data_IF_599332843738
#
_entry.id   IF_599332843738
#
_cell.length_a   1.000
_cell.length_b   1.000
_cell.length_c   1.000
_cell.angle_alpha   90.00
_cell.angle_beta   90.00
_cell.angle_gamma   90.00
#
_symmetry.space_group_name_H-M   'P 1'
#
loop_
_entity.id
_entity.type
_entity.pdbx_description
1 polymer ?
#
# COMPACT_ATOMS: atom_id res chain seq x y z
N UNK A 1 -4.24 22.39 -4.91
CA UNK A 1 -4.21 20.96 -4.67
C UNK A 1 -3.36 20.62 -3.36
N UNK A 2 -2.29 21.51 -3.46
CA UNK A 2 -2.18 20.79 -2.04
C UNK A 2 -2.40 21.64 -0.84
N UNK A 3 -3.49 22.41 -0.44
CA UNK A 3 -4.23 22.78 0.64
C UNK A 3 -5.13 21.66 0.66
N UNK A 4 -5.56 21.46 -0.31
CA UNK A 4 -7.15 20.51 -0.13
C UNK A 4 -6.47 19.07 0.23
N UNK A 5 -5.29 18.37 -0.21
CA UNK A 5 -4.50 17.16 0.40
C UNK A 5 -4.38 17.44 1.99
N UNK A 6 -4.12 18.72 2.40
CA UNK A 6 -3.58 18.74 3.34
C UNK A 6 -5.04 18.80 4.69
N UNK A 7 -6.15 19.98 3.95
CA UNK A 7 -7.37 19.76 4.62
C UNK A 7 -8.18 18.71 4.95
N UNK A 8 -7.90 17.97 4.04
CA UNK A 8 -9.41 16.96 3.70
C UNK A 8 -9.00 15.29 3.24
N UNK A 9 -7.76 15.21 3.06
CA UNK A 9 -6.86 13.66 2.63
C UNK A 9 -6.00 13.37 4.25
N UNK A 10 -5.80 14.39 4.63
CA UNK A 10 -4.61 13.98 6.05
C UNK A 10 -5.46 13.64 7.11
N UNK A 11 -4.85 12.83 7.87
CA UNK A 11 -5.94 11.67 8.56
C UNK A 11 -5.04 11.09 9.97
N UNK A 12 -4.12 12.34 9.81
CA UNK A 12 -3.30 12.36 11.44
C UNK A 12 -1.93 11.63 11.02
N UNK A 13 -1.99 10.78 10.46
CA UNK A 13 -0.58 9.83 10.52
C UNK A 13 -0.31 9.56 8.92
N UNK A 14 -1.27 9.55 8.12
CA UNK A 14 -1.50 8.84 6.39
C UNK A 14 -2.53 9.93 5.78
N UNK A 15 -1.96 9.91 4.41
CA UNK A 15 -3.25 10.29 3.73
C UNK A 15 -4.49 9.13 3.56
N UNK A 16 -5.40 9.62 3.19
CA UNK A 16 -6.53 8.51 2.92
C UNK A 16 -6.69 8.56 1.32
N UNK A 17 -7.38 7.22 1.07
CA UNK A 17 -7.57 7.24 -0.33
C UNK A 17 -8.36 7.85 -1.44
N UNK A 18 -9.56 8.37 -0.49
CA UNK A 18 -10.27 8.88 -1.31
C UNK A 18 -11.88 9.18 -0.28
N UNK A 19 -12.71 10.30 -0.77
CA UNK A 19 -13.72 10.34 -0.07
C UNK A 19 -15.21 10.00 -0.89
N UNK A 20 -16.00 9.09 -0.61
CA UNK A 20 -16.87 8.76 -1.47
C UNK A 20 -18.21 9.33 -1.52
N UNK A 21 -19.46 9.41 -2.56
CA UNK A 21 -20.22 10.75 -2.72
C UNK A 21 -21.17 10.48 -1.53
N UNK A 22 -21.30 9.81 -0.45
CA UNK A 22 -21.69 9.79 0.63
C UNK A 22 -21.04 10.38 2.09
N UNK A 23 -19.60 11.10 1.79
CA UNK A 23 -18.61 11.42 2.57
C UNK A 23 -17.94 10.37 3.11
N UNK A 24 -17.94 8.95 3.25
CA UNK A 24 -17.14 8.06 3.97
C UNK A 24 -15.44 8.10 3.31
N UNK A 25 -14.85 8.69 4.22
CA UNK A 25 -13.58 8.36 4.10
C UNK A 25 -12.87 7.46 3.86
N UNK A 26 -12.24 6.82 2.88
CA UNK A 26 -11.49 5.44 2.02
C UNK A 26 -10.63 5.08 2.58
N UNK A 27 -9.73 4.38 3.41
CA UNK A 27 -8.26 4.90 4.09
C UNK A 27 -7.85 5.60 5.04
N UNK A 28 -8.99 5.61 5.87
CA UNK A 28 -9.12 6.20 7.44
C UNK A 28 -9.03 5.50 8.40
N UNK A 29 -8.29 5.79 9.53
CA UNK A 29 -8.07 4.96 10.97
C UNK A 29 -9.35 4.80 11.30
N UNK A 30 -10.74 5.71 11.07
CA UNK A 30 -12.20 5.39 11.15
C UNK A 30 -12.57 4.41 11.03
N UNK A 31 -12.27 3.74 9.81
CA UNK A 31 -12.70 2.46 9.77
C UNK A 31 -11.92 1.18 10.31
N UNK A 32 -12.98 0.01 10.13
CA UNK A 32 -12.97 -1.27 10.41
C UNK A 32 -11.20 -1.76 9.79
N UNK A 33 -11.77 -2.08 8.56
CA UNK A 33 -11.02 -2.64 7.34
C UNK A 33 -10.48 -1.32 6.22
N UNK A 34 -9.50 -1.75 5.21
CA UNK A 34 -9.02 -1.00 4.53
C UNK A 34 -8.56 0.98 5.38
N UNK A 35 -7.84 0.50 6.46
CA UNK A 35 -7.66 2.04 6.77
C UNK A 35 -6.51 2.53 6.71
N UNK A 36 -5.52 2.05 6.11
CA UNK A 36 -4.52 2.46 5.19
C UNK A 36 -4.58 1.75 3.72
N UNK A 37 -3.80 2.78 2.45
CA UNK A 37 -3.41 2.00 0.88
C UNK A 37 -2.17 2.84 0.91
N UNK A 38 -1.34 2.25 0.21
CA UNK A 38 0.24 1.96 -0.22
C UNK A 38 -0.55 3.57 -1.16
N UNK A 39 -0.88 3.82 -2.42
CA UNK A 39 -0.82 4.80 -3.61
C UNK A 39 -1.02 5.95 -2.81
N UNK A 40 -1.71 6.49 -1.94
CA UNK A 40 -1.88 7.92 -1.68
C UNK A 40 -0.38 8.17 -1.13
N UNK A 41 -0.20 7.35 -0.70
CA UNK A 41 1.12 7.33 1.17
C UNK A 41 2.48 7.67 -0.32
N UNK A 42 2.43 6.70 -0.75
CA UNK A 42 4.04 6.63 -1.86
C UNK A 42 4.18 7.99 -3.00
N UNK A 43 2.48 8.47 -3.75
CA UNK A 43 2.77 9.27 -4.30
C UNK A 43 2.52 10.58 -3.40
N UNK A 44 1.92 11.12 -2.04
CA UNK A 44 2.40 11.95 -1.50
C UNK A 44 4.11 12.71 -1.27
N UNK A 45 4.85 11.21 -0.66
CA UNK A 45 6.13 11.51 -1.20
C UNK A 45 6.76 11.73 -2.39
N UNK A 46 6.39 11.03 -3.52
CA UNK A 46 6.96 10.86 -4.78
C UNK A 46 6.57 12.54 -5.51
N UNK A 47 5.46 12.64 -5.48
CA UNK A 47 4.96 14.03 -5.70
C UNK A 47 5.89 15.51 -5.35
N UNK A 48 6.46 15.45 -4.32
CA UNK A 48 6.62 16.82 -3.18
C UNK A 48 5.52 17.61 -3.50
N UNK A 49 4.37 17.15 -3.34
CA UNK A 49 3.16 18.21 -3.28
C UNK A 49 2.51 18.84 -1.76
N UNK A 50 3.20 17.44 -0.68
CA UNK A 50 2.89 18.12 0.83
C UNK A 50 4.37 18.50 1.24
N UNK A 51 3.97 18.60 2.41
CA UNK A 51 4.92 18.81 3.64
C UNK A 51 6.26 17.77 3.72
N UNK A 52 7.47 17.92 3.51
CA UNK A 52 8.45 16.99 3.81
C UNK A 52 8.07 16.13 5.26
N UNK A 53 7.67 16.64 6.29
CA UNK A 53 7.35 15.91 7.38
C UNK A 53 6.14 14.81 7.44
N UNK A 54 5.14 15.27 7.16
CA UNK A 54 4.06 14.82 6.81
C UNK A 54 4.35 12.95 5.28
N UNK A 55 5.10 13.68 4.75
CA UNK A 55 5.39 12.57 3.61
C UNK A 55 6.14 11.48 4.43
N UNK A 56 7.27 11.73 5.22
CA UNK A 56 7.86 11.01 5.92
C UNK A 56 6.94 10.19 7.12
N UNK A 57 5.90 10.84 8.02
CA UNK A 57 5.36 10.38 8.49
C UNK A 57 4.15 9.44 8.08
N UNK A 58 3.87 9.36 6.77
CA UNK A 58 2.57 8.73 5.98
C UNK A 58 3.53 7.72 5.63
N UNK A 59 4.95 7.47 5.07
CA UNK A 59 5.62 6.49 4.78
C UNK A 59 6.33 5.64 5.69
N UNK A 60 6.10 6.34 7.04
CA UNK A 60 6.48 5.43 8.28
C UNK A 60 5.20 4.61 8.64
N UNK A 61 4.02 5.44 8.49
CA UNK A 61 3.01 4.67 8.53
C UNK A 61 2.66 3.09 7.67
N UNK A 62 3.44 3.68 6.32
CA UNK A 62 3.07 2.42 5.19
C UNK A 62 4.21 0.96 5.64
N UNK A 63 5.15 1.24 6.48
CA UNK A 63 6.14 0.42 6.62
C UNK A 63 5.84 -0.25 7.83
N UNK A 64 5.52 0.67 8.79
CA UNK A 64 4.57 -0.36 10.46
C UNK A 64 3.36 -0.92 9.85
N UNK A 65 2.43 -0.54 9.13
CA UNK A 65 1.26 -0.87 8.80
C UNK A 65 0.94 -1.86 7.52
N UNK A 66 1.82 -1.78 6.17
CA UNK A 66 1.71 -2.53 5.42
C UNK A 66 3.01 -3.65 4.76
N UNK A 67 4.13 -3.40 5.64
CA UNK A 67 5.14 -3.93 5.15
C UNK A 67 5.29 -5.46 5.70
N UNK A 68 5.25 -6.25 4.60
CA UNK A 68 5.73 -8.01 5.08
C UNK A 68 7.10 -8.45 4.78
N UNK A 69 7.50 -9.67 5.07
CA UNK A 69 8.46 -10.06 4.76
C UNK A 69 8.43 -10.28 3.01
N UNK A 70 7.40 -10.66 2.15
CA UNK A 70 7.40 -10.13 0.87
C UNK A 70 7.12 -9.40 -0.08
N UNK A 71 6.95 -7.80 0.86
CA UNK A 71 6.80 -6.85 0.27
C UNK A 71 5.80 -6.08 0.64
N UNK A 72 5.28 -4.87 0.09
CA UNK A 72 4.05 -3.37 1.27
C UNK A 72 2.72 -4.34 0.04
N UNK A 73 1.71 -4.46 1.57
CA UNK A 73 0.47 -4.81 0.64
C UNK A 73 0.24 -3.46 0.37
N UNK A 74 -1.21 -3.53 -0.52
CA UNK A 74 -1.92 -2.83 -1.17
C UNK A 74 -2.92 -1.41 -0.17
N UNK A 75 -3.33 -2.13 0.99
CA UNK A 75 -3.89 -2.23 1.95
C UNK A 75 -4.24 -2.62 3.18
N UNK A 76 -4.39 -2.28 4.28
CA UNK A 76 -4.69 -3.24 5.09
C UNK A 76 -6.09 -2.27 6.13
N UNK A 77 -6.26 -3.39 7.45
CA UNK A 77 -6.62 -4.63 6.84
C UNK A 77 -7.78 -4.67 5.48
N UNK A 78 -7.59 -5.99 4.92
CA UNK A 78 -8.21 -6.49 3.91
C UNK A 78 -9.78 -6.00 4.20
N UNK A 79 -10.79 -6.14 3.20
CA UNK A 79 -11.85 -5.72 3.25
C UNK A 79 -12.66 -7.23 2.73
N UNK A 80 -13.76 -7.10 4.06
CA UNK A 80 -14.33 -8.44 4.10
C UNK A 80 -15.43 -8.07 3.64
N UNK A 81 -16.56 -6.91 4.23
CA UNK A 81 -17.37 -6.08 3.98
C UNK A 81 -17.61 -5.24 3.27
N UNK A 82 -18.79 -4.90 2.69
CA UNK A 82 -18.97 -3.00 1.85
C UNK A 82 -18.87 -1.98 2.51
N UNK A 83 -17.62 -0.94 2.02
CA UNK A 83 -17.61 0.35 2.55
C UNK A 83 -18.85 1.27 2.20
N UNK A 84 -19.95 2.27 2.74
CA UNK A 84 -20.66 2.69 2.73
C UNK A 84 -20.76 3.88 1.78
N UNK A 85 -21.17 3.77 0.46
CA UNK A 85 -20.78 4.87 -0.55
C UNK A 85 -19.58 4.39 -1.69
N UNK A 86 -19.10 3.03 -1.56
CA UNK A 86 -17.99 3.05 -2.28
C UNK A 86 -18.40 1.53 -3.46
N UNK A 87 -19.64 0.46 -2.57
CA UNK A 87 -19.98 -0.29 -3.18
C UNK A 87 -19.28 -1.71 -3.30
N UNK A 88 -19.58 -2.98 -3.88
CA UNK A 88 -18.94 -4.26 -3.87
C UNK A 88 -17.58 -4.35 -4.43
N UNK A 89 -17.22 -2.97 -4.82
CA UNK A 89 -16.04 -3.19 -6.14
C UNK A 89 -14.28 -3.78 -5.11
N UNK A 90 -14.29 -3.07 -4.14
CA UNK A 90 -13.47 -3.18 -2.86
C UNK A 90 -13.53 -5.22 -2.86
N UNK A 91 -14.67 -5.67 -2.85
CA UNK A 91 -14.98 -7.46 -2.72
C UNK A 91 -14.44 -7.91 -3.56
N UNK A 92 -14.21 -7.41 -4.83
CA UNK A 92 -14.19 -8.23 -5.95
C UNK A 92 -12.96 -9.48 -5.91
N UNK A 93 -12.04 -8.99 -5.29
CA UNK A 93 -11.00 -9.95 -4.77
C UNK A 93 -11.04 -10.26 -3.59
N UNK A 94 -10.75 -11.67 -3.37
CA UNK A 94 -10.76 -12.34 -2.02
C UNK A 94 -9.76 -11.61 -1.43
N UNK A 95 -10.04 -11.73 -0.58
CA UNK A 95 -8.87 -10.93 0.78
C UNK A 95 -7.23 -11.31 0.94
N UNK A 96 -6.32 -10.33 0.60
CA UNK A 96 -5.06 -10.62 0.24
C UNK A 96 -5.06 -11.00 -1.02
N UNK A 97 -5.57 -10.45 -2.06
CA UNK A 97 -5.43 -10.72 -3.75
C UNK A 97 -5.43 -9.57 -4.02
N UNK A 98 -4.88 -9.42 -5.10
CA UNK A 98 -5.01 -8.25 -5.91
C UNK A 98 -5.33 -6.84 -4.84
N UNK A 99 -6.22 -5.77 -5.86
CA UNK A 99 -6.80 -4.58 -5.01
C UNK A 99 -7.20 -4.83 -3.35
N UNK A 100 -7.44 -5.84 -3.08
CA UNK A 100 -8.13 -6.66 -1.78
C UNK A 100 -7.12 -6.86 -1.05
N UNK A 101 -5.60 -5.94 -0.74
CA UNK A 101 -4.58 -6.21 0.05
C UNK A 101 -3.44 -7.35 -0.40
N UNK A 102 -3.58 -7.46 -1.94
CA UNK A 102 -2.46 -8.09 -2.10
C UNK A 102 -1.13 -7.51 -2.42
N UNK A 103 0.27 -7.81 -2.81
CA UNK A 103 1.40 -7.51 -2.63
C UNK A 103 1.96 -7.05 -4.47
N UNK A 104 1.37 -6.14 -4.62
CA UNK A 104 1.89 -5.61 -6.28
C UNK A 104 3.34 -5.15 -6.23
N UNK A 105 3.72 -5.06 -7.40
CA UNK A 105 5.58 -5.54 -7.86
C UNK A 105 5.31 -4.14 -8.36
N UNK A 106 4.51 -3.88 -9.37
CA UNK A 106 4.56 -2.17 -9.53
C UNK A 106 4.32 -1.14 -8.59
N UNK A 107 3.26 -1.63 -7.58
CA UNK A 107 2.88 -0.43 -6.36
C UNK A 107 4.67 -0.60 -5.44
N UNK A 108 4.85 -1.34 -5.26
CA UNK A 108 6.33 -1.90 -4.55
C UNK A 108 7.61 -1.13 -4.74
N UNK A 109 7.46 -0.97 -6.34
CA UNK A 109 8.71 -0.21 -6.63
C UNK A 109 8.50 1.44 -6.46
N UNK A 110 7.35 1.68 -6.35
CA UNK A 110 6.68 3.27 -6.12
C UNK A 110 7.29 3.89 -4.44
N UNK A 111 7.21 2.39 -3.61
CA UNK A 111 8.15 2.22 -2.45
C UNK A 111 9.37 2.78 -2.09
N UNK A 112 10.12 2.32 -3.33
CA UNK A 112 11.67 2.33 -3.24
C UNK A 112 12.18 3.60 -3.78
N UNK A 113 11.51 4.59 -5.06
CA UNK A 113 11.18 5.29 -5.21
C UNK A 113 10.74 6.45 -3.94
N UNK A 114 9.94 6.38 -3.68
CA UNK A 114 9.54 7.19 -2.72
C UNK A 114 10.59 7.42 -1.00
N UNK A 115 10.70 6.61 -0.55
CA UNK A 115 12.31 6.16 0.12
C UNK A 115 13.09 6.65 -0.74
N UNK A 116 13.65 6.42 -1.98
CA UNK A 116 15.14 7.02 -2.33
C UNK A 116 14.46 8.99 -2.52
N UNK A 117 13.22 9.28 -2.75
CA UNK A 117 13.42 10.72 -2.63
C UNK A 117 13.64 11.60 -1.29
N UNK A 118 12.81 10.73 -0.27
CA UNK A 118 13.02 11.22 1.03
C UNK A 118 14.53 10.55 2.14
N UNK A 119 15.73 10.33 0.71
CA UNK A 119 16.90 10.45 1.75
C UNK A 119 16.70 9.15 2.04
N UNK A 120 16.26 7.89 2.55
CA UNK A 120 16.03 6.40 3.33
C UNK A 120 16.62 5.59 2.56
N UNK A 121 17.85 5.13 2.11
CA UNK A 121 18.73 4.67 1.26
C UNK A 121 18.03 3.22 1.39
N UNK A 122 18.66 3.05 2.98
CA UNK A 122 18.61 1.48 3.97
C UNK A 122 16.79 1.09 3.84
N UNK A 123 16.03 1.80 3.74
CA UNK A 123 14.20 1.41 3.63
C UNK A 123 14.07 1.24 1.96
N UNK A 124 14.56 1.94 1.44
CA UNK A 124 14.51 1.44 0.00
C UNK A 124 14.96 0.51 -0.66
N UNK A 125 16.07 0.17 0.46
CA UNK A 125 16.78 -1.03 -0.22
C UNK A 125 16.57 -2.68 0.78
N UNK A 126 15.52 -2.33 1.80
CA UNK A 126 14.88 -3.05 2.42
C UNK A 126 13.39 -3.65 1.41
N UNK A 127 12.87 -2.90 1.46
CA UNK A 127 11.50 -2.94 0.27
C UNK A 127 12.20 -3.55 -1.41
N UNK A 128 13.34 -3.13 -1.41
CA UNK A 128 13.48 -3.94 -3.01
C UNK A 128 13.83 -4.84 -2.63
N UNK A 129 14.54 -5.49 -2.27
CA UNK A 129 15.02 -6.85 -1.28
C UNK A 129 13.46 -7.87 -0.80
N UNK A 130 12.54 -7.33 -0.47
CA UNK A 130 11.18 -7.83 0.19
C UNK A 130 10.54 -8.40 -1.27
N UNK A 131 10.63 -7.88 -2.20
CA UNK A 131 9.92 -8.55 -3.59
C UNK A 131 10.58 -8.70 -4.76
N UNK A 132 11.95 -9.36 -4.74
CA UNK A 132 12.62 -9.34 -5.55
C UNK A 132 12.78 -10.75 -5.44
N UNK A 133 12.14 -11.18 -7.35
CA UNK A 133 12.26 -12.50 -7.31
C UNK A 133 12.99 -13.43 -7.13
N UNK A 134 14.40 -13.67 -7.41
CA UNK A 134 15.45 -14.13 -7.27
C UNK A 134 15.50 -14.76 -5.54
N UNK A 135 14.79 -13.73 -4.52
CA UNK A 135 14.60 -14.39 -3.25
C UNK A 135 13.60 -15.59 -3.48
N UNK A 136 12.61 -15.47 -4.20
CA UNK A 136 11.53 -16.29 -4.55
C UNK A 136 11.88 -17.62 -4.60
N UNK A 137 13.13 -18.09 -5.68
CA UNK A 137 13.57 -19.17 -6.08
C UNK A 137 12.78 -20.66 -5.82
N UNK A 138 12.93 -20.35 -4.54
CA UNK A 138 12.84 -21.76 -3.08
C UNK A 138 11.26 -21.70 -3.00
N UNK A 139 11.04 -20.90 -3.37
CA UNK A 139 9.28 -20.60 -2.96
C UNK A 139 8.49 -20.28 -3.72
N UNK A 140 8.18 -21.31 -4.92
CA UNK A 140 6.91 -21.20 -5.84
C UNK A 140 5.96 -20.84 -5.20
N UNK A 141 5.23 -21.26 -3.98
CA UNK A 141 4.00 -20.96 -3.47
C UNK A 141 3.86 -19.75 -2.92
N UNK A 142 5.19 -18.83 -3.37
CA UNK A 142 4.95 -17.15 -2.87
C UNK A 142 4.85 -16.62 -4.28
N UNK A 143 5.58 -17.12 -4.97
CA UNK A 143 6.22 -16.60 -6.33
C UNK A 143 4.86 -16.71 -7.55
N UNK A 144 5.05 -17.96 -7.96
CA UNK A 144 3.73 -18.90 -8.44
C UNK A 144 4.02 -18.04 -10.21
N UNK A 145 5.15 -17.64 -10.62
CA UNK A 145 5.48 -17.33 -11.63
C UNK A 145 7.15 -18.14 -11.97
N UNK A 146 7.26 -17.88 -13.11
CA UNK A 146 8.49 -18.24 -13.64
C UNK A 146 10.11 -18.16 -13.13
N UNK A 147 11.21 -18.66 -12.65
CA UNK A 147 12.44 -17.50 -11.58
C UNK A 147 12.79 -16.49 -12.34
N UNK A 148 13.04 -15.41 -11.51
CA UNK A 148 13.50 -14.65 -11.61
C UNK A 148 12.72 -13.44 -12.85
N UNK A 149 11.55 -13.73 -12.59
CA UNK A 149 10.18 -12.54 -13.38
C UNK A 149 9.47 -11.91 -12.28
N UNK A 150 9.03 -11.17 -12.55
CA UNK A 150 8.43 -10.21 -11.89
C UNK A 150 6.72 -10.82 -11.66
N UNK A 151 6.37 -11.51 -11.28
CA UNK A 151 4.91 -11.37 -11.29
C UNK A 151 4.01 -9.92 -10.82
N UNK A 152 2.50 -10.14 -11.56
CA UNK A 152 2.56 -8.90 -11.51
C UNK A 152 1.76 -8.68 -9.64
N UNK A 153 1.23 -9.44 -8.98
CA UNK A 153 1.19 -9.34 -7.45
C UNK A 153 1.43 -10.93 -7.07
N UNK A 154 1.55 -10.59 -5.74
CA UNK A 154 2.03 -11.99 -4.56
C UNK A 154 0.48 -11.58 -3.41
N UNK A 155 0.45 -12.84 -3.02
CA UNK A 155 -0.49 -13.01 -1.94
C UNK A 155 0.00 -12.10 -0.88
N UNK A 156 -1.16 -11.30 -0.75
CA UNK A 156 -1.55 -10.39 0.88
C UNK A 156 -0.74 -11.24 2.19
N UNK A 157 -0.27 -10.81 3.48
CA UNK A 157 -0.24 -11.46 4.74
C UNK A 157 -1.51 -12.22 5.21
N UNK A 158 -3.12 -11.55 4.77
CA UNK A 158 -4.20 -12.16 5.24
C UNK A 158 -5.12 -12.90 4.28
N UNK A 159 -4.29 -13.21 3.06
CA UNK A 159 -4.73 -14.17 1.94
C UNK A 159 -4.90 -15.98 3.19
N UNK A 160 -5.83 -16.34 2.67
CA UNK A 160 -6.09 -17.90 3.46
C UNK A 160 -4.68 -18.61 2.37
N UNK A 161 -4.18 -18.82 2.67
CA UNK A 161 -3.00 -19.97 1.94
C UNK A 161 -3.66 -21.06 1.99
#
# INVERSE_FOLDING_TARGET
MSAALESEAWDGDWYIRGISATGAKLGSDSLDEGKIYLEPNVWAAISQTVPEERAIGAMDSVQRRLSTEHGVALCAPAHTKEVPGVGLSLLVFPVGHKENGGIFCHANSWTIVAEGILGRGDRAYQYYRSYLPARYNDSAEVHQVEPYVYCQFTHGPESPR
#
